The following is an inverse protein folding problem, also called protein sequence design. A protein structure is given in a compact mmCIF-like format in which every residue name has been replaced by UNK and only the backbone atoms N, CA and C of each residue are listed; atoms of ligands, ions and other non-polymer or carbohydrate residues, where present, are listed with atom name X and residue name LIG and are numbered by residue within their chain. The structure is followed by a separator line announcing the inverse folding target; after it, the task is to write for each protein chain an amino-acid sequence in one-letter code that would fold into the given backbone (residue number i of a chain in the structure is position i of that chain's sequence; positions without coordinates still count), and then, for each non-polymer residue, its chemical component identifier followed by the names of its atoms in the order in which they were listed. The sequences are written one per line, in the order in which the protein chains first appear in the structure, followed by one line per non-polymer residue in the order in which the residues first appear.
data_IF_246853629589
#
_entry.id   IF_246853629589
#
_cell.length_a   1.000
_cell.length_b   1.000
_cell.length_c   1.000
_cell.angle_alpha   90.00
_cell.angle_beta   90.00
_cell.angle_gamma   90.00
#
_symmetry.space_group_name_H-M   'P 1'
#
loop_
_entity.id
_entity.type
_entity.pdbx_description
1 polymer ?
#
# COMPACT_ATOMS: atom_id res chain seq x y z
N UNK A 1 -23.73 1.62 11.70
CA UNK A 1 -22.39 2.22 10.70
C UNK A 1 -22.18 0.68 10.57
N UNK A 2 -21.84 0.32 8.72
CA UNK A 2 -21.18 -1.00 9.39
C UNK A 2 -20.12 -1.03 9.46
N UNK A 3 -19.87 -2.00 10.37
CA UNK A 3 -18.16 -2.69 10.79
C UNK A 3 -17.87 -3.79 9.59
N UNK A 4 -17.46 -2.99 8.44
CA UNK A 4 -17.03 -3.94 8.07
C UNK A 4 -15.70 -5.35 8.07
N UNK A 5 -15.87 -6.12 7.88
CA UNK A 5 -15.34 -7.45 7.95
C UNK A 5 -13.61 -7.05 7.44
N UNK A 6 -12.72 -7.25 8.37
CA UNK A 6 -11.49 -6.60 8.45
C UNK A 6 -10.72 -7.67 7.63
N UNK A 7 -10.90 -8.06 6.28
CA UNK A 7 -10.00 -9.20 5.46
C UNK A 7 -10.09 -8.94 4.16
N UNK A 8 -11.19 -7.94 3.39
CA UNK A 8 -11.80 -7.63 2.41
C UNK A 8 -11.90 -6.43 1.40
N UNK A 9 -11.88 -5.43 2.53
CA UNK A 9 -12.29 -3.89 2.31
C UNK A 9 -10.78 -3.43 1.56
N UNK A 10 -10.88 -3.22 -0.09
CA UNK A 10 -10.18 -3.00 -0.40
C UNK A 10 -9.65 -1.09 -0.03
N UNK A 11 -8.98 -0.78 0.80
CA UNK A 11 -9.13 0.25 1.06
C UNK A 11 -8.52 1.59 0.39
N UNK A 12 -8.86 2.14 -0.27
CA UNK A 12 -8.59 3.07 -1.31
C UNK A 12 -7.94 4.41 -0.75
N UNK A 13 -6.79 4.61 -1.35
CA UNK A 13 -5.65 6.19 -0.88
C UNK A 13 -5.64 6.86 -1.78
N UNK A 14 -5.90 7.54 -1.06
CA UNK A 14 -4.27 8.96 -1.86
C UNK A 14 -3.13 9.34 -1.62
N UNK A 15 -2.48 9.66 -2.79
CA UNK A 15 -0.79 10.76 -2.08
C UNK A 15 -1.13 11.25 -0.52
N UNK A 16 -0.01 10.95 0.15
CA UNK A 16 0.21 11.82 1.50
C UNK A 16 -0.80 11.11 2.65
N UNK A 17 -1.83 9.89 1.98
CA UNK A 17 -2.59 9.31 3.02
C UNK A 17 -1.62 8.40 4.20
N UNK A 18 -2.11 8.33 5.27
CA UNK A 18 -1.78 7.57 6.37
C UNK A 18 -2.59 6.12 5.99
N UNK A 19 -1.50 5.22 5.75
CA UNK A 19 -1.45 3.70 5.63
C UNK A 19 -1.72 2.81 6.99
N UNK A 20 -0.57 3.46 7.69
CA UNK A 20 -0.27 2.64 8.98
C UNK A 20 0.74 2.79 9.55
N UNK A 21 1.27 2.15 10.53
CA UNK A 21 2.10 1.96 11.47
C UNK A 21 3.50 1.13 10.72
N UNK A 22 4.64 1.44 10.40
CA UNK A 22 5.81 0.82 9.32
C UNK A 22 6.42 -0.17 10.61
N UNK A 23 6.07 -0.46 12.01
CA UNK A 23 6.89 -0.97 12.66
C UNK A 23 6.76 -2.49 11.87
N UNK A 24 7.67 -3.95 12.22
CA UNK A 24 7.29 -4.96 11.21
C UNK A 24 6.95 -4.98 10.24
N UNK A 25 6.57 -4.35 9.00
CA UNK A 25 6.10 -4.07 8.02
C UNK A 25 7.33 -3.75 6.80
N UNK A 26 7.43 -4.27 5.80
CA UNK A 26 7.89 -4.15 4.61
C UNK A 26 7.11 -2.93 3.52
N UNK A 27 8.05 -2.06 2.88
CA UNK A 27 7.21 -1.59 2.20
C UNK A 27 7.61 -1.57 0.79
N UNK A 28 6.33 -1.95 -0.38
CA UNK A 28 6.50 -2.20 -1.88
C UNK A 28 6.22 -0.76 -2.27
N UNK A 29 6.07 -0.84 -4.02
CA UNK A 29 5.65 0.11 -4.55
C UNK A 29 4.12 1.02 -4.40
N UNK A 30 4.65 1.97 -4.38
CA UNK A 30 3.77 3.07 -4.02
C UNK A 30 3.05 3.26 -2.32
N UNK A 31 3.81 2.66 -2.01
CA UNK A 31 4.42 3.41 -0.60
C UNK A 31 5.54 3.82 0.08
N UNK A 32 5.59 4.81 0.40
CA UNK A 32 6.96 5.03 1.59
C UNK A 32 6.85 5.16 3.02
N UNK A 33 7.98 5.48 3.75
CA UNK A 33 8.17 5.30 5.06
C UNK A 33 8.44 6.35 5.46
N UNK A 34 7.52 7.29 6.52
CA UNK A 34 7.90 8.79 6.88
C UNK A 34 7.58 8.75 8.12
N UNK A 35 8.98 8.78 8.89
CA UNK A 35 8.86 8.81 9.91
C UNK A 35 8.56 6.78 10.53
N UNK A 36 7.46 6.99 11.84
CA UNK A 36 6.97 5.47 11.98
C UNK A 36 5.80 5.07 11.53
N UNK A 37 5.71 5.69 10.32
CA UNK A 37 4.40 5.80 9.67
C UNK A 37 4.53 5.19 7.92
N UNK A 38 3.39 4.75 7.44
CA UNK A 38 3.87 4.31 5.96
C UNK A 38 2.48 5.36 5.39
N UNK A 39 3.09 5.92 4.49
CA UNK A 39 2.47 6.78 3.83
C UNK A 39 1.87 6.17 2.16
N UNK A 40 0.73 6.43 1.80
CA UNK A 40 0.84 6.43 0.19
C UNK A 40 1.34 7.27 -0.61
N UNK A 41 1.79 6.92 -1.84
CA UNK A 41 2.95 7.72 -2.76
C UNK A 41 1.81 8.15 -4.09
N UNK A 42 0.71 7.16 -4.42
CA UNK A 42 0.21 6.96 -5.52
C UNK A 42 -1.76 6.63 -5.36
N UNK A 43 -2.46 7.05 -6.07
CA UNK A 43 -4.31 6.71 -5.37
C UNK A 43 -4.26 5.07 -5.92
N UNK A 44 -4.50 4.69 -5.26
CA UNK A 44 -4.39 3.26 -5.20
C UNK A 44 -5.50 2.38 -3.84
N UNK A 45 -5.29 1.08 -4.28
CA UNK A 45 -5.80 0.09 -3.35
C UNK A 45 -4.46 -0.41 -2.55
N UNK A 46 -4.83 -0.37 -1.36
CA UNK A 46 -3.53 -0.64 -0.15
C UNK A 46 -3.58 -2.29 -0.07
N UNK A 47 -2.33 -3.26 -0.53
CA UNK A 47 -2.57 -4.33 -0.55
C UNK A 47 -1.69 -5.01 0.21
N UNK A 48 -1.68 -5.87 1.13
CA UNK A 48 -0.48 -6.27 2.02
C UNK A 48 -0.65 -7.85 1.65
N UNK A 49 0.99 -8.54 1.57
CA UNK A 49 1.23 -9.63 1.03
C UNK A 49 2.32 -9.89 1.79
N UNK A 50 2.63 -10.98 2.78
CA UNK A 50 3.52 -11.44 3.47
C UNK A 50 4.06 -10.55 4.20
N UNK A 51 3.60 -9.61 5.06
CA UNK A 51 4.09 -8.49 5.74
C UNK A 51 4.82 -7.28 4.56
N UNK A 52 4.64 -7.04 3.44
CA UNK A 52 4.88 -6.24 2.95
C UNK A 52 3.49 -5.36 2.42
N UNK A 53 3.22 -4.05 2.73
CA UNK A 53 2.47 -3.18 2.31
C UNK A 53 2.74 -2.58 0.96
N UNK A 54 2.35 -2.67 0.18
CA UNK A 54 2.01 -2.03 -1.13
C UNK A 54 0.90 -1.17 -1.50
N UNK A 55 0.91 -0.45 -2.90
CA UNK A 55 -0.54 0.08 -2.90
C UNK A 55 -0.82 -0.01 -4.48
N UNK A 56 -1.76 -0.97 -5.02
CA UNK A 56 -2.00 -1.11 -6.60
C UNK A 56 -2.59 0.31 -7.35
N UNK A 57 -2.32 1.04 -7.62
CA UNK A 57 -2.69 2.13 -8.07
C UNK A 57 -3.65 1.69 -9.40
N UNK A 58 -4.48 2.48 -9.68
CA UNK A 58 -5.70 2.47 -9.98
C UNK A 58 -5.49 3.06 -11.74
N UNK A 59 -4.42 3.63 -11.89
CA UNK A 59 -3.96 4.16 -13.31
C UNK A 59 -2.62 4.03 -13.15
N UNK A 60 -1.73 3.67 -13.91
CA UNK A 60 0.15 3.51 -14.25
C UNK A 60 0.18 2.81 -15.70
N UNK A 61 1.37 3.63 -15.65
CA UNK A 61 2.05 3.14 -17.13
C UNK A 61 3.09 2.18 -17.05
N UNK A 62 3.30 1.11 -18.13
CA UNK A 62 4.05 0.09 -17.92
C UNK A 62 4.98 0.11 -16.87
N UNK A 63 5.56 0.08 -15.67
CA UNK A 63 7.13 -0.01 -15.10
C UNK A 63 7.99 -1.86 -14.85
N UNK A 64 8.74 -1.52 -15.58
CA UNK A 64 9.26 -2.85 -16.51
C UNK A 64 9.54 -2.91 -14.49
N UNK A 65 9.61 -4.30 -14.10
CA UNK A 65 10.07 -4.84 -12.97
C UNK A 65 11.31 -5.86 -13.25
N UNK A 66 12.25 -6.05 -12.09
CA UNK A 66 13.27 -6.95 -12.50
C UNK A 66 13.01 -8.53 -11.95
N UNK A 67 12.87 -9.14 -12.99
CA UNK A 67 12.76 -10.46 -12.99
C UNK A 67 13.39 -11.19 -12.02
N UNK A 68 12.97 -12.26 -10.94
CA UNK A 68 14.69 -13.07 -10.59
C UNK A 68 13.91 -14.71 -10.29
N UNK A 69 14.46 -15.21 -11.57
CA UNK A 69 14.58 -16.63 -11.87
C UNK A 69 15.42 -17.24 -10.88
#
# INVERSE_FOLDING_TARGET
MSQGQNGAELRLVTPGSAIGPASGRRVGTGALIQGDEIIATRVGHVRERHGTVSVDPVASCYMPARAIW
#
